data_IF_086022980246
#
_entry.id   IF_086022980246
#
_cell.length_a   1.000
_cell.length_b   1.000
_cell.length_c   1.000
_cell.angle_alpha   90.00
_cell.angle_beta   90.00
_cell.angle_gamma   90.00
#
_symmetry.space_group_name_H-M   'P 1'
#
loop_
_entity.id
_entity.type
_entity.pdbx_description
1 polymer ?
#
# COMPACT_ATOMS: atom_id res chain seq x y z
N UNK A 1 -35.33 -10.28 -54.93
CA UNK A 1 -35.12 -9.16 -53.74
C UNK A 1 -34.81 -9.27 -52.62
N UNK A 2 -33.54 -9.12 -52.09
CA UNK A 2 -32.69 -8.12 -51.38
C UNK A 2 -34.12 -7.17 -50.60
N UNK A 3 -33.87 -6.69 -49.39
CA UNK A 3 -32.51 -6.60 -48.22
C UNK A 3 -33.11 -6.64 -46.62
N UNK A 4 -32.86 -6.34 -45.58
CA UNK A 4 -32.53 -6.21 -44.40
C UNK A 4 -33.45 -5.57 -43.76
N UNK A 5 -33.41 -5.94 -42.36
CA UNK A 5 -33.06 -5.58 -40.96
C UNK A 5 -33.35 -5.99 -40.27
N UNK A 6 -33.29 -6.32 -39.01
CA UNK A 6 -31.59 -5.51 -38.31
C UNK A 6 -30.93 -6.38 -37.30
N UNK A 7 -30.01 -6.13 -36.98
CA UNK A 7 -29.04 -6.64 -35.96
C UNK A 7 -29.38 -6.74 -34.22
N UNK A 8 -29.25 -8.37 -33.95
CA UNK A 8 -29.54 -8.50 -32.33
C UNK A 8 -27.77 -7.97 -32.00
N UNK A 9 -27.35 -7.43 -31.35
CA UNK A 9 -26.32 -7.29 -30.19
C UNK A 9 -25.32 -8.24 -30.63
N UNK A 10 -24.02 -8.16 -31.15
CA UNK A 10 -22.63 -8.91 -30.54
C UNK A 10 -22.74 -8.34 -29.10
N UNK A 11 -22.78 -9.76 -28.31
CA UNK A 11 -22.35 -9.48 -26.30
C UNK A 11 -21.04 -9.36 -26.93
N UNK A 12 -20.14 -8.61 -27.46
CA UNK A 12 -19.12 -7.82 -27.04
C UNK A 12 -18.68 -8.33 -25.44
N UNK A 13 -18.19 -9.20 -25.28
CA UNK A 13 -17.88 -9.50 -23.43
C UNK A 13 -16.43 -8.55 -23.55
N UNK A 14 -16.65 -7.73 -22.97
CA UNK A 14 -15.93 -6.80 -22.62
C UNK A 14 -14.56 -7.37 -22.25
N UNK A 15 -13.24 -7.36 -22.68
CA UNK A 15 -11.91 -7.98 -22.22
C UNK A 15 -11.85 -7.06 -20.93
N UNK A 16 -12.27 -7.75 -19.97
CA UNK A 16 -11.88 -7.61 -18.13
C UNK A 16 -10.13 -8.03 -18.77
N UNK A 17 -9.26 -7.05 -18.64
CA UNK A 17 -7.79 -6.93 -19.09
C UNK A 17 -7.76 -7.19 -17.28
N UNK A 18 -7.36 -8.41 -17.12
CA UNK A 18 -6.81 -8.75 -15.64
C UNK A 18 -5.37 -7.94 -16.10
N UNK A 19 -4.92 -6.82 -15.99
CA UNK A 19 -4.09 -5.81 -15.35
C UNK A 19 -3.61 -6.98 -14.12
N UNK A 20 -3.06 -8.05 -14.28
CA UNK A 20 -2.20 -8.34 -13.87
C UNK A 20 -1.25 -7.81 -13.45
N UNK A 21 -1.19 -6.72 -12.68
CA UNK A 21 -0.28 -5.61 -12.22
C UNK A 21 0.61 -6.47 -11.94
N UNK A 22 1.90 -6.68 -12.66
CA UNK A 22 3.32 -7.41 -12.42
C UNK A 22 3.73 -7.26 -10.87
N UNK A 23 3.29 -8.05 -9.97
CA UNK A 23 4.22 -8.03 -8.86
C UNK A 23 5.52 -8.15 -9.26
N UNK A 24 5.85 -6.40 -9.07
CA UNK A 24 7.32 -6.87 -8.23
C UNK A 24 7.78 -7.47 -7.09
N UNK A 25 8.33 -8.42 -7.47
CA UNK A 25 8.39 -10.06 -6.49
C UNK A 25 9.17 -8.99 -4.86
N UNK A 26 8.31 -9.03 -3.79
CA UNK A 26 8.88 -7.95 -2.23
C UNK A 26 10.20 -8.35 -2.60
N UNK A 27 11.32 -7.13 -2.24
CA UNK A 27 12.50 -7.66 -2.10
C UNK A 27 12.72 -8.04 -0.56
N UNK A 28 13.18 -8.87 -0.25
CA UNK A 28 13.25 -9.70 0.46
C UNK A 28 14.49 -8.78 1.52
N UNK A 29 15.22 -8.00 0.60
CA UNK A 29 16.30 -6.90 1.48
C UNK A 29 16.49 -5.82 0.57
N UNK A 30 16.65 -4.52 1.49
CA UNK A 30 16.85 -3.28 0.30
C UNK A 30 17.90 -3.40 -0.39
N UNK A 31 17.64 -3.21 -1.80
CA UNK A 31 19.17 -3.14 -2.66
C UNK A 31 19.87 -2.31 -1.90
N UNK A 32 21.56 -2.39 -2.09
CA UNK A 32 22.36 -1.57 -1.54
C UNK A 32 22.26 -0.02 -2.25
N UNK A 33 22.56 1.20 -1.48
CA UNK A 33 22.45 2.63 -1.83
C UNK A 33 21.15 3.34 -2.12
N UNK A 34 19.95 2.42 -1.29
CA UNK A 34 18.48 2.98 -1.50
C UNK A 34 18.09 3.58 -0.21
N UNK A 35 17.59 4.45 -0.01
CA UNK A 35 17.04 4.98 1.03
C UNK A 35 15.67 4.22 1.67
N UNK A 36 15.95 4.18 2.83
CA UNK A 36 14.94 3.21 3.79
C UNK A 36 14.59 4.31 4.75
N UNK A 37 13.48 3.84 5.56
CA UNK A 37 12.74 4.43 6.38
C UNK A 37 12.04 3.46 7.69
N UNK A 38 11.96 3.41 8.75
CA UNK A 38 11.76 2.59 9.79
C UNK A 38 10.53 3.72 10.48
N UNK A 39 9.31 2.67 11.05
CA UNK A 39 8.70 3.37 11.96
C UNK A 39 7.93 2.39 12.60
N UNK A 40 7.76 2.61 14.17
CA UNK A 40 6.38 2.12 14.64
C UNK A 40 4.80 2.33 14.61
N UNK A 41 4.19 1.42 14.66
CA UNK A 41 2.95 1.12 14.55
C UNK A 41 2.78 0.85 16.13
N UNK A 42 2.78 1.95 17.00
CA UNK A 42 3.07 1.51 17.93
C UNK A 42 3.10 0.40 18.85
N UNK A 43 2.70 -0.78 19.69
CA UNK A 43 3.07 -2.00 20.09
C UNK A 43 3.02 -2.98 18.81
N UNK A 44 1.88 -2.84 17.90
CA UNK A 44 1.84 -4.20 16.75
C UNK A 44 2.92 -4.22 15.96
N UNK A 45 3.76 -3.41 15.63
CA UNK A 45 4.94 -3.95 15.09
C UNK A 45 5.53 -2.97 14.06
N UNK A 46 6.96 -3.02 13.66
CA UNK A 46 7.43 -2.34 12.51
C UNK A 46 6.75 -2.39 11.45
N UNK A 47 7.03 -0.64 10.77
CA UNK A 47 6.44 -0.26 9.39
C UNK A 47 7.53 0.28 8.70
N UNK A 48 8.27 -0.61 7.42
CA UNK A 48 8.98 -0.36 6.83
C UNK A 48 8.43 0.34 5.78
N UNK A 49 9.27 1.31 4.52
CA UNK A 49 9.46 2.00 3.24
C UNK A 49 10.63 1.99 2.43
N UNK A 50 10.53 1.13 1.97
CA UNK A 50 11.60 1.67 0.81
C UNK A 50 11.76 2.17 -1.14
N UNK A 51 12.44 3.17 -0.78
CA UNK A 51 12.78 3.45 -1.98
C UNK A 51 13.60 2.66 -3.29
N UNK A 52 12.14 2.07 -4.51
CA UNK A 52 12.75 1.33 -5.56
C UNK A 52 13.39 2.23 -6.59
N UNK A 53 13.45 3.48 -6.35
CA UNK A 53 13.81 4.82 -7.48
C UNK A 53 12.63 5.16 -8.12
N UNK A 54 12.74 6.14 -9.39
CA UNK A 54 12.02 5.64 -10.63
C UNK A 54 10.45 6.33 -10.16
N UNK A 55 10.15 6.87 -8.81
CA UNK A 55 9.28 7.44 -8.31
C UNK A 55 8.38 5.78 -7.33
N UNK A 56 9.06 4.44 -7.46
CA UNK A 56 8.49 3.30 -6.96
C UNK A 56 9.16 2.55 -5.86
N UNK A 57 7.89 2.45 -4.57
CA UNK A 57 7.84 2.24 -3.23
C UNK A 57 7.51 0.88 -2.97
N UNK A 58 7.91 0.52 -2.25
CA UNK A 58 7.99 -1.24 -1.85
C UNK A 58 7.91 -0.26 0.05
N UNK A 59 6.35 -0.96 0.80
CA UNK A 59 6.09 -1.19 1.84
C UNK A 59 5.82 -2.56 2.60
N UNK A 60 6.68 -2.82 3.85
CA UNK A 60 6.16 -3.38 4.84
C UNK A 60 6.06 -3.30 5.77
N UNK A 61 4.85 -4.30 6.54
CA UNK A 61 5.03 -4.34 8.44
C UNK A 61 4.98 -5.70 9.09
N UNK A 62 5.98 -5.89 9.56
CA UNK A 62 6.21 -6.73 10.48
C UNK A 62 5.68 -6.96 11.71
N UNK A 63 4.77 -7.85 12.18
CA UNK A 63 4.21 -7.57 13.72
C UNK A 63 4.81 -8.42 14.27
N UNK A 64 5.20 -7.67 15.53
CA UNK A 64 5.59 -8.55 17.11
C UNK A 64 4.89 -9.64 18.07
N UNK A 65 4.14 -10.33 17.54
CA UNK A 65 3.36 -11.08 17.64
C UNK A 65 3.37 -12.57 16.71
N UNK A 66 4.66 -12.41 15.95
CA UNK A 66 5.22 -13.61 15.32
C UNK A 66 4.19 -14.79 14.52
N UNK A 67 3.07 -13.63 14.06
CA UNK A 67 2.34 -14.16 12.80
C UNK A 67 1.36 -15.12 12.80
N UNK A 68 0.37 -15.43 12.83
CA UNK A 68 -1.24 -16.26 12.10
C UNK A 68 -0.82 -15.46 10.64
N UNK A 69 -0.78 -16.78 9.71
CA UNK A 69 -0.48 -16.58 8.37
C UNK A 69 -1.50 -15.74 7.31
N UNK A 70 -2.67 -16.06 8.13
CA UNK A 70 -3.79 -15.14 7.48
C UNK A 70 -4.10 -13.85 7.68
N UNK A 71 -3.29 -13.23 8.95
CA UNK A 71 -3.34 -11.92 9.18
C UNK A 71 -3.10 -10.95 7.98
N UNK A 72 -3.98 -9.77 7.69
CA UNK A 72 -3.56 -8.99 6.74
C UNK A 72 -3.58 -7.37 7.50
N UNK A 73 -2.53 -6.76 6.90
CA UNK A 73 -2.27 -5.35 7.73
C UNK A 73 -2.40 -4.09 6.14
N UNK A 74 -3.19 -3.09 6.74
CA UNK A 74 -3.05 -1.85 5.80
C UNK A 74 -2.80 -1.15 6.35
N UNK A 75 -2.14 0.23 5.47
CA UNK A 75 -2.04 1.40 5.70
C UNK A 75 -3.13 2.26 5.39
N UNK A 76 -3.30 3.31 6.22
CA UNK A 76 -4.64 3.99 6.75
C UNK A 76 -4.39 5.59 7.08
N UNK A 77 -5.02 6.17 6.62
CA UNK A 77 -4.56 7.61 6.61
C UNK A 77 -5.30 8.38 7.17
N UNK A 78 -5.63 9.32 8.17
CA UNK A 78 -6.54 9.88 8.78
C UNK A 78 -6.65 10.90 8.46
N UNK A 79 -8.03 11.45 8.01
CA UNK A 79 -8.52 12.91 7.38
C UNK A 79 -9.26 13.68 8.33
N UNK A 80 -9.80 13.30 8.67
CA UNK A 80 -10.12 14.32 9.67
C UNK A 80 -10.40 13.77 11.39
N UNK A 81 -11.16 14.02 12.61
CA UNK A 81 -11.34 12.80 13.64
C UNK A 81 -12.44 11.92 13.58
N UNK A 82 -12.86 11.42 12.37
CA UNK A 82 -13.67 10.26 12.27
C UNK A 82 -13.75 9.68 11.16
N UNK A 83 -12.44 9.93 10.36
CA UNK A 83 -12.53 9.70 8.20
C UNK A 83 -11.42 9.45 8.14
N UNK A 84 -11.22 8.23 7.76
CA UNK A 84 -9.87 7.01 7.84
C UNK A 84 -10.09 7.06 6.21
N UNK A 85 -9.14 6.90 5.35
CA UNK A 85 -8.83 6.41 3.62
C UNK A 85 -7.68 5.14 4.16
N UNK A 86 -7.96 3.94 3.63
CA UNK A 86 -6.56 3.55 3.18
C UNK A 86 -6.02 3.49 1.84
N UNK A 87 -4.97 3.73 2.23
CA UNK A 87 -3.61 4.03 1.14
C UNK A 87 -3.41 2.84 0.59
N UNK A 88 -3.04 2.06 1.74
CA UNK A 88 -2.26 0.09 1.36
C UNK A 88 -3.74 -0.78 1.27
N UNK A 89 -4.27 -0.96 0.30
CA UNK A 89 -5.02 -2.27 0.83
C UNK A 89 -4.36 -3.38 1.11
N UNK A 90 -5.44 -4.27 1.76
CA UNK A 90 -5.40 -5.56 2.68
C UNK A 90 -4.09 -6.38 2.21
N UNK A 91 -2.66 -6.41 2.82
CA UNK A 91 -1.86 -6.72 2.12
C UNK A 91 -1.44 -8.30 3.67
N UNK A 92 -1.13 -9.74 2.92
CA UNK A 92 -0.79 -10.16 3.99
C UNK A 92 0.36 -10.06 4.94
N UNK A 93 0.41 -10.84 5.86
CA UNK A 93 1.22 -10.43 6.90
C UNK A 93 2.87 -10.83 6.44
N UNK A 94 3.82 -10.31 6.59
CA UNK A 94 4.94 -10.95 5.87
C UNK A 94 5.29 -10.41 4.83
N UNK A 95 3.82 -10.02 3.87
CA UNK A 95 4.18 -9.79 2.71
C UNK A 95 4.48 -8.29 2.45
N UNK A 96 4.94 -7.59 1.45
CA UNK A 96 4.85 -5.98 0.66
C UNK A 96 3.96 -5.71 0.50
N UNK A 97 4.10 -4.28 0.19
CA UNK A 97 3.17 -4.02 -1.08
C UNK A 97 3.91 -3.24 -1.99
N UNK A 98 4.11 -3.16 -3.24
CA UNK A 98 4.64 -2.46 -4.30
C UNK A 98 3.97 -1.32 -4.74
N UNK A 99 4.59 0.24 -4.59
CA UNK A 99 3.25 1.38 -5.53
C UNK A 99 4.25 2.12 -6.22
N UNK A 100 3.83 2.42 -7.11
CA UNK A 100 4.09 3.24 -7.93
C UNK A 100 3.41 4.56 -7.84
N UNK A 101 4.06 5.85 -7.47
CA UNK A 101 3.85 7.08 -7.70
C UNK A 101 2.87 7.85 -8.67
N UNK A 102 2.60 7.27 -9.70
CA UNK A 102 2.21 7.29 -10.71
C UNK A 102 0.83 7.02 -10.50
N UNK A 103 0.60 6.33 -9.86
CA UNK A 103 -0.74 5.01 -10.00
C UNK A 103 -1.88 5.62 -8.66
N UNK A 104 -1.64 7.01 -8.14
CA UNK A 104 -2.29 7.05 -7.09
C UNK A 104 -2.01 8.78 -6.16
N UNK A 105 -3.17 9.43 -6.70
CA UNK A 105 -2.93 10.64 -5.86
C UNK A 105 -2.61 10.99 -4.81
N UNK A 106 -3.60 10.11 -3.86
CA UNK A 106 -3.95 9.35 -2.45
C UNK A 106 -2.57 8.90 -1.73
N UNK A 107 -1.98 7.46 -2.54
CA UNK A 107 -0.92 7.28 -2.03
C UNK A 107 0.65 8.34 -2.29
N UNK A 108 0.18 9.34 -3.12
CA UNK A 108 1.62 10.52 -3.02
C UNK A 108 1.39 11.19 -1.78
N UNK A 109 0.18 11.45 -1.32
CA UNK A 109 0.65 12.17 0.14
C UNK A 109 0.89 11.25 1.02
N UNK A 110 0.60 10.41 1.03
CA UNK A 110 1.36 9.32 2.23
C UNK A 110 3.08 8.49 1.86
N UNK A 111 3.42 9.07 0.92
CA UNK A 111 4.64 8.96 0.46
C UNK A 111 5.35 10.13 0.54
N UNK A 112 4.66 11.41 0.65
CA UNK A 112 5.34 12.64 1.02
C UNK A 112 5.38 12.38 2.58
N UNK A 113 5.25 12.55 3.30
CA UNK A 113 5.08 12.01 4.73
C UNK A 113 6.55 11.11 5.12
N UNK A 114 6.18 10.12 4.28
CA UNK A 114 7.10 9.03 4.68
C UNK A 114 8.80 9.29 4.22
N UNK A 115 8.89 9.31 3.02
CA UNK A 115 9.62 9.50 2.12
C UNK A 115 10.75 11.34 1.95
N UNK A 116 9.43 12.60 2.10
CA UNK A 116 10.46 13.52 1.78
C UNK A 116 10.51 14.09 3.36
N UNK A 117 10.42 12.99 4.38
CA UNK A 117 10.65 13.40 5.90
C UNK A 117 9.78 14.45 6.75
N UNK A 118 8.49 14.64 6.21
CA UNK A 118 7.51 15.21 7.13
C UNK A 118 7.41 14.94 8.48
N UNK A 119 7.50 14.49 8.92
CA UNK A 119 7.73 13.17 10.20
C UNK A 119 6.42 13.93 11.33
N UNK A 120 6.44 15.31 10.92
CA UNK A 120 5.09 15.54 11.55
C UNK A 120 3.97 15.27 10.94
N UNK A 121 3.57 14.91 9.81
CA UNK A 121 2.30 14.02 9.29
C UNK A 121 2.52 12.63 9.78
N UNK A 122 2.99 12.35 10.34
CA UNK A 122 3.45 10.59 10.63
C UNK A 122 2.07 10.44 11.60
N UNK A 123 1.67 11.41 12.46
CA UNK A 123 0.74 10.72 13.24
C UNK A 123 -0.36 10.61 12.71
N UNK A 124 -0.64 11.10 11.57
CA UNK A 124 -2.24 11.03 10.27
C UNK A 124 -1.90 9.45 10.35
N UNK A 125 -1.19 8.99 10.42
CA UNK A 125 -0.68 7.52 9.47
C UNK A 125 -0.90 6.28 10.55
N UNK A 126 -1.61 5.19 10.24
CA UNK A 126 -1.64 3.82 11.12
C UNK A 126 -1.73 3.20 10.25
N UNK A 127 -0.96 1.69 10.82
CA UNK A 127 -1.16 0.18 10.41
C UNK A 127 -2.93 -0.34 10.94
N UNK A 128 -3.18 -0.69 10.28
CA UNK A 128 -4.51 -1.64 10.53
C UNK A 128 -3.89 -2.94 10.59
N UNK A 129 -4.09 -3.59 11.86
CA UNK A 129 -3.20 -5.40 11.87
C UNK A 129 -4.03 -5.98 12.79
N UNK A 130 -5.41 -6.89 12.57
CA UNK A 130 -6.10 -7.96 12.78
C UNK A 130 -7.26 -7.33 14.00
N UNK A 131 -7.99 -6.20 13.03
CA UNK A 131 -8.46 -5.36 13.56
C UNK A 131 -8.09 -3.93 14.68
N UNK A 132 -6.57 -4.06 15.32
CA UNK A 132 -6.04 -2.89 16.21
C UNK A 132 -5.60 -2.29 14.96
N UNK A 133 -5.74 -1.01 15.76
CA UNK A 133 -4.66 0.26 14.90
C UNK A 133 -3.71 0.88 15.75
N UNK A 134 -2.71 0.76 15.15
CA UNK A 134 -1.16 1.29 15.28
C UNK A 134 -1.06 2.32 14.96
N UNK A 135 -1.06 3.73 15.47
CA UNK A 135 -0.33 4.75 14.99
C UNK A 135 1.14 5.24 14.74
N UNK A 136 1.28 5.25 13.06
CA UNK A 136 2.85 5.64 13.05
C UNK A 136 3.67 7.14 13.70
N UNK A 137 4.96 6.01 14.49
CA UNK A 137 5.87 7.05 15.00
C UNK A 137 6.57 6.88 14.62
N UNK A 138 8.40 7.90 15.06
CA UNK A 138 9.77 7.71 14.38
C UNK A 138 10.28 6.89 15.71
N UNK A 139 10.68 5.71 14.97
CA UNK A 139 11.85 4.48 15.72
C UNK A 139 12.51 5.19 16.39
N UNK A 140 12.44 5.91 17.27
CA UNK A 140 13.35 6.58 18.55
C UNK A 140 14.05 5.09 19.23
N UNK A 141 15.52 5.40 19.29
CA UNK A 141 16.48 4.58 20.37
C UNK A 141 16.22 4.89 21.28
#
# INVERSE_FOLDING_TARGET
>A
MKLCTGPVLLLTVLFAVQHAAVADDCLDSPPPGRDWWTFRAGRLGSFEVWSLGNGRYQFEFEPNDGQPADSTWTLEQKLGPNDMETIIRPTHATSCANVDSEAYSDATNALNAFVLAQYDRLQNYYISYNGQLGQLGLYNY
#
